data_IF_427403829521
#
_entry.id   IF_427403829521
#
_cell.length_a   1.000
_cell.length_b   1.000
_cell.length_c   1.000
_cell.angle_alpha   90.00
_cell.angle_beta   90.00
_cell.angle_gamma   90.00
#
_symmetry.space_group_name_H-M   'P 1'
#
loop_
_entity.id
_entity.type
_entity.pdbx_description
1 polymer ?
#
# COMPACT_ATOMS: atom_id res chain seq x y z
N UNK A 1 4.91 18.76 18.23
CA UNK A 1 3.91 17.92 18.04
C UNK A 1 4.37 17.21 16.70
N UNK A 2 4.95 16.41 16.15
CA UNK A 2 5.78 15.73 15.15
C UNK A 2 4.57 14.69 14.52
N UNK A 3 3.69 14.44 14.62
CA UNK A 3 2.72 13.32 14.77
C UNK A 3 1.93 12.91 12.70
N UNK A 4 2.51 14.30 11.74
CA UNK A 4 1.52 13.75 10.70
C UNK A 4 2.35 12.90 9.78
N UNK A 5 3.99 12.90 10.22
CA UNK A 5 4.33 12.22 9.01
C UNK A 5 4.71 10.49 8.79
N UNK A 6 4.40 10.40 10.58
CA UNK A 6 4.66 9.03 11.26
C UNK A 6 3.20 7.94 10.63
N UNK A 7 1.87 8.87 10.24
CA UNK A 7 1.07 8.29 10.10
C UNK A 7 0.87 7.04 8.22
N UNK A 8 1.20 8.11 7.74
CA UNK A 8 1.38 7.64 6.54
C UNK A 8 2.60 6.32 6.47
N UNK A 9 3.50 6.18 6.90
CA UNK A 9 4.84 5.61 6.74
C UNK A 9 4.81 4.38 7.50
N UNK A 10 3.84 4.68 8.48
CA UNK A 10 3.35 3.00 9.35
C UNK A 10 2.17 2.69 8.65
N UNK A 11 1.55 2.90 7.89
CA UNK A 11 0.05 2.56 7.38
C UNK A 11 0.86 1.73 5.87
N UNK A 12 1.72 2.44 5.23
CA UNK A 12 2.41 1.48 4.16
C UNK A 12 3.40 0.59 4.59
N UNK A 13 4.02 0.60 5.59
CA UNK A 13 4.92 -0.26 5.94
C UNK A 13 3.67 -1.82 7.15
N UNK A 14 2.56 -1.44 7.23
CA UNK A 14 1.92 -1.93 7.53
C UNK A 14 0.94 -2.92 6.42
N UNK A 15 1.02 -2.59 4.94
CA UNK A 15 0.57 -3.15 4.14
C UNK A 15 1.70 -3.81 3.31
N UNK A 16 2.71 -2.87 3.41
CA UNK A 16 4.25 -3.81 3.11
C UNK A 16 4.48 -4.89 3.80
N UNK A 17 3.87 -5.30 4.67
CA UNK A 17 4.18 -6.18 5.97
C UNK A 17 2.79 -7.17 5.75
N UNK A 18 1.64 -6.76 5.39
CA UNK A 18 0.71 -8.12 4.87
C UNK A 18 1.16 -8.23 3.56
N UNK A 19 1.74 -7.43 2.72
CA UNK A 19 2.30 -8.06 1.03
C UNK A 19 2.86 -9.28 1.55
N UNK A 20 4.40 -9.14 2.26
CA UNK A 20 5.03 -9.96 2.38
C UNK A 20 4.84 -11.55 2.99
N UNK A 21 3.73 -11.55 3.99
CA UNK A 21 3.35 -12.10 5.03
C UNK A 21 2.82 -13.12 4.22
N UNK A 22 1.32 -12.75 3.47
CA UNK A 22 0.82 -13.33 2.44
C UNK A 22 1.46 -13.77 0.76
N UNK A 23 2.83 -13.32 0.55
CA UNK A 23 3.75 -13.83 -0.66
C UNK A 23 2.90 -12.79 -2.12
N UNK A 24 2.54 -12.17 -1.88
CA UNK A 24 1.89 -11.10 -2.57
C UNK A 24 2.58 -10.20 -3.78
N UNK A 25 4.05 -10.23 -3.57
CA UNK A 25 4.71 -9.91 -4.15
C UNK A 25 4.90 -11.54 -5.69
N UNK A 26 4.87 -10.61 -7.08
CA UNK A 26 4.32 -11.17 -8.47
C UNK A 26 5.72 -12.33 -8.34
N UNK A 27 6.14 -13.48 -8.43
CA UNK A 27 6.92 -14.36 -8.41
C UNK A 27 8.17 -14.12 -9.54
N UNK A 28 7.62 -13.03 -10.62
CA UNK A 28 8.17 -12.95 -12.04
C UNK A 28 9.04 -11.67 -11.94
N UNK A 29 7.58 -10.93 -11.27
CA UNK A 29 8.21 -9.34 -11.48
C UNK A 29 8.13 -8.95 -9.72
N UNK A 30 9.49 -8.73 -9.27
CA UNK A 30 9.62 -8.38 -7.71
C UNK A 30 8.94 -7.29 -7.53
N UNK A 31 8.57 -5.90 -8.35
CA UNK A 31 8.27 -4.42 -8.80
C UNK A 31 6.67 -4.85 -8.91
N UNK A 32 6.21 -5.63 -8.89
CA UNK A 32 4.63 -6.07 -9.00
C UNK A 32 4.40 -6.42 -8.02
N UNK A 33 3.21 -6.30 -7.31
CA UNK A 33 2.94 -6.79 -5.96
C UNK A 33 1.22 -7.07 -6.67
N UNK A 34 0.76 -8.29 -6.40
CA UNK A 34 -0.70 -9.01 -6.71
C UNK A 34 -1.34 -8.17 -5.26
N UNK A 35 -2.77 -7.58 -6.17
CA UNK A 35 -3.69 -6.78 -4.84
C UNK A 35 -4.53 -8.15 -4.73
N UNK A 36 -4.73 -8.77 -3.32
CA UNK A 36 -5.81 -9.45 -2.93
C UNK A 36 -6.97 -8.61 -2.37
N UNK A 37 -8.08 -8.94 -2.19
CA UNK A 37 -9.22 -8.42 -2.53
C UNK A 37 -9.20 -7.39 -1.30
N UNK A 38 -8.50 -7.94 0.28
CA UNK A 38 -8.41 -6.13 0.73
C UNK A 38 -7.36 -5.29 0.21
N UNK A 39 -6.44 -5.47 -0.19
CA UNK A 39 -5.70 -4.71 -1.21
C UNK A 39 -5.79 -3.87 -2.58
N UNK A 40 -7.08 -4.83 -3.18
CA UNK A 40 -7.91 -4.23 -4.19
C UNK A 40 -8.19 -3.01 -3.36
N UNK A 41 -9.31 -3.30 -2.29
CA UNK A 41 -10.29 -1.82 -1.73
C UNK A 41 -9.09 -0.73 -1.23
N UNK A 42 -8.25 -1.04 -0.80
CA UNK A 42 -7.06 0.05 -0.96
C UNK A 42 -6.52 0.28 -1.71
N UNK A 43 -6.45 0.14 -2.37
CA UNK A 43 -5.40 0.77 -3.82
C UNK A 43 -6.00 0.85 -4.84
N UNK A 44 -7.53 0.86 -4.80
CA UNK A 44 -8.78 1.80 -5.58
C UNK A 44 -9.16 0.34 -6.72
N UNK A 45 -9.23 -0.98 -6.23
CA UNK A 45 -9.35 -1.78 -7.32
C UNK A 45 -8.52 -2.20 -7.80
N UNK A 46 -7.04 -1.75 -8.71
CA UNK A 46 -6.40 -2.22 -8.71
C UNK A 46 -5.76 -3.94 -8.35
N UNK A 47 -6.22 -5.13 -9.22
CA UNK A 47 -5.87 -6.27 -9.28
C UNK A 47 -4.33 -6.10 -9.07
N UNK A 48 -3.29 -5.51 -9.72
CA UNK A 48 -1.92 -5.51 -9.51
C UNK A 48 -2.14 -3.79 -9.18
N UNK A 49 -0.56 -3.99 -8.35
CA UNK A 49 0.29 -2.72 -8.94
C UNK A 49 1.90 -2.45 -8.43
N UNK A 50 2.60 -1.81 -9.37
CA UNK A 50 3.80 -1.69 -9.17
C UNK A 50 4.15 -1.01 -7.72
N UNK A 51 5.75 -1.48 -7.23
CA UNK A 51 5.85 -0.49 -5.94
C UNK A 51 6.14 0.91 -6.17
N UNK A 52 6.36 1.20 -7.01
CA UNK A 52 6.22 2.75 -7.07
C UNK A 52 4.99 3.66 -7.10
N UNK A 53 3.88 2.56 -7.36
CA UNK A 53 2.48 3.04 -7.46
C UNK A 53 1.75 2.94 -5.93
N UNK A 54 2.21 2.36 -4.85
CA UNK A 54 1.63 2.06 -3.68
C UNK A 54 2.03 2.76 -2.82
N UNK A 55 3.10 3.29 -2.78
CA UNK A 55 2.96 4.80 -2.04
C UNK A 55 2.33 5.84 -2.81
N UNK A 56 1.97 5.96 -3.78
CA UNK A 56 0.84 6.81 -4.11
C UNK A 56 -0.42 6.44 -4.33
N UNK A 57 -1.31 5.23 -4.31
CA UNK A 57 -2.35 4.84 -3.77
C UNK A 57 -2.58 4.74 -2.52
N UNK A 58 -1.59 4.43 -1.55
CA UNK A 58 -1.75 4.69 -0.08
C UNK A 58 -2.29 6.38 0.27
N UNK A 59 -1.48 7.09 -0.20
CA UNK A 59 -1.70 8.63 -0.06
C UNK A 59 -2.90 8.97 -1.01
N UNK A 60 -3.42 8.59 -1.64
CA UNK A 60 -4.38 9.11 -2.31
C UNK A 60 -6.18 8.46 -1.74
N UNK A 61 -5.78 7.00 -0.97
CA UNK A 61 -6.90 6.53 -0.17
C UNK A 61 -6.86 7.37 0.81
N UNK A 62 -5.84 7.51 1.64
CA UNK A 62 -5.69 8.41 2.65
C UNK A 62 -5.00 9.78 2.83
N UNK A 63 -6.37 10.80 1.99
CA UNK A 63 -6.20 11.86 2.01
C UNK A 63 -5.72 12.45 3.47
N UNK A 64 -4.87 13.54 4.12
CA UNK A 64 -4.82 13.59 4.69
C UNK A 64 -5.40 14.19 5.56
N UNK A 65 -6.00 13.38 6.75
CA UNK A 65 -6.91 13.54 7.96
C UNK A 65 -6.95 15.44 8.02
N UNK A 66 -8.47 16.13 7.55
CA UNK A 66 -8.32 17.62 7.84
C UNK A 66 -9.02 17.15 9.53
N UNK A 67 -7.80 17.57 10.47
CA UNK A 67 -7.65 18.39 11.69
C UNK A 67 -8.98 17.76 12.43
#
# INVERSE_FOLDING_TARGET
>A
MGQSQSSRLNCFRRVWSYIKENNLQDPVNKNVVNCDQKLKSILLGKSKVDLAELPMLVKLHFPKQPK
#
